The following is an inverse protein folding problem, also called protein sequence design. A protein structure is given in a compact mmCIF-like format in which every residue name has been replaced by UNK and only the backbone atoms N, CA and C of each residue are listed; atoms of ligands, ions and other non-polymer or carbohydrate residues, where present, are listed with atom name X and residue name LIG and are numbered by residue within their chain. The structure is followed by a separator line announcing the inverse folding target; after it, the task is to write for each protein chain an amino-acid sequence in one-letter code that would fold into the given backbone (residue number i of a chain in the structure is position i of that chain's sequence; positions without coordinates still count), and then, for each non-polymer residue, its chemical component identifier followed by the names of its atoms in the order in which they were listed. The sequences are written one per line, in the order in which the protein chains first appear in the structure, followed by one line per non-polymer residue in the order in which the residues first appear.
data_IF_474944474557
#
_entry.id   IF_474944474557
#
_cell.length_a   1.000
_cell.length_b   1.000
_cell.length_c   1.000
_cell.angle_alpha   90.00
_cell.angle_beta   90.00
_cell.angle_gamma   90.00
#
_symmetry.space_group_name_H-M   'P 1'
#
loop_
_entity.id
_entity.type
_entity.pdbx_description
1 polymer ?
#
# COMPACT_ATOMS: atom_id res chain seq x y z
N UNK A 1 10.01 -9.41 -11.70
CA UNK A 1 9.30 -8.38 -12.20
C UNK A 1 8.20 -8.25 -11.94
N UNK A 2 7.79 -7.36 -11.16
CA UNK A 2 5.93 -8.19 -10.72
C UNK A 2 5.26 -6.98 -11.45
N UNK A 3 4.40 -7.73 -12.81
CA UNK A 3 3.92 -6.99 -13.40
C UNK A 3 2.61 -7.23 -12.76
N UNK A 4 1.79 -5.42 -12.38
CA UNK A 4 0.42 -5.02 -11.82
C UNK A 4 -0.01 -5.89 -12.92
N UNK A 5 -0.78 -6.70 -12.47
CA UNK A 5 -1.57 -7.31 -13.70
C UNK A 5 -2.84 -6.90 -13.33
N UNK A 6 -3.37 -6.61 -14.22
CA UNK A 6 -4.88 -6.38 -14.99
C UNK A 6 -5.46 -7.26 -15.27
N UNK A 7 -6.59 -7.61 -14.31
CA UNK A 7 -7.22 -8.68 -15.04
C UNK A 7 -8.08 -8.59 -16.53
N UNK A 8 -7.45 -9.08 -17.43
CA UNK A 8 -8.22 -8.94 -18.89
C UNK A 8 -8.90 -9.95 -18.97
N UNK A 9 -10.27 -10.16 -18.83
CA UNK A 9 -11.13 -10.95 -19.11
C UNK A 9 -11.89 -10.48 -20.63
N UNK A 10 -11.49 -11.15 -21.41
CA UNK A 10 -12.17 -10.41 -22.57
C UNK A 10 -12.37 -9.00 -23.06
N UNK A 11 -11.34 -8.41 -23.45
CA UNK A 11 -11.84 -6.92 -24.12
C UNK A 11 -12.69 -6.20 -23.41
N UNK A 12 -13.38 -6.18 -22.47
CA UNK A 12 -14.16 -5.17 -21.84
C UNK A 12 -13.58 -5.34 -20.45
N UNK A 13 -13.44 -4.18 -19.69
CA UNK A 13 -12.94 -3.25 -18.56
C UNK A 13 -14.16 -3.60 -18.02
N UNK A 14 -14.60 -4.94 -17.00
CA UNK A 14 -15.74 -5.13 -16.53
C UNK A 14 -15.08 -4.00 -14.94
N UNK A 15 -15.52 -2.95 -14.89
CA UNK A 15 -15.84 -2.20 -13.50
C UNK A 15 -16.55 -2.91 -12.32
N UNK A 16 -15.10 -3.91 -12.00
CA UNK A 16 -16.04 -4.33 -10.49
C UNK A 16 -15.62 -3.19 -9.88
N UNK A 17 -16.29 -3.08 -8.72
CA UNK A 17 -16.30 -1.83 -7.21
C UNK A 17 -14.56 -1.54 -7.14
N UNK A 18 -14.23 -0.50 -7.68
CA UNK A 18 -12.62 -0.18 -7.73
C UNK A 18 -12.32 0.63 -6.42
N UNK A 19 -11.87 0.69 -5.61
CA UNK A 19 -11.47 1.29 -4.37
C UNK A 19 -10.80 2.25 -4.80
N UNK A 20 -11.55 3.75 -4.33
CA UNK A 20 -10.86 5.10 -4.24
C UNK A 20 -10.47 5.82 -2.85
N UNK A 21 -9.10 5.71 -3.32
CA UNK A 21 -8.51 6.84 -2.07
C UNK A 21 -7.52 8.24 -2.78
N UNK A 22 -8.22 9.17 -2.02
CA UNK A 22 -7.37 10.49 -2.30
C UNK A 22 -6.49 10.83 -0.86
N UNK A 23 -5.36 11.17 -0.91
CA UNK A 23 -4.41 11.81 -0.33
C UNK A 23 -3.05 12.78 -0.37
N UNK A 24 -2.94 13.29 0.56
CA UNK A 24 -2.11 14.40 0.40
C UNK A 24 -0.46 13.95 0.41
N UNK A 25 -0.26 14.53 -0.47
CA UNK A 25 1.53 13.82 -1.23
C UNK A 25 2.45 14.76 -0.91
N UNK A 26 2.41 15.65 -0.35
CA UNK A 26 3.42 16.75 0.07
C UNK A 26 4.03 17.03 -1.59
N UNK A 27 5.38 17.14 -1.51
CA UNK A 27 5.68 16.92 -2.60
C UNK A 27 5.49 15.74 -4.11
N UNK A 28 5.10 16.26 -4.97
CA UNK A 28 3.86 15.29 -5.87
C UNK A 28 5.03 14.60 -6.49
N UNK A 29 6.07 14.99 -7.28
CA UNK A 29 6.69 14.08 -7.66
C UNK A 29 7.96 13.00 -6.88
N UNK A 30 8.19 13.92 -5.53
CA UNK A 30 9.09 12.91 -4.71
C UNK A 30 8.52 11.66 -4.40
N UNK A 31 6.91 11.86 -3.74
CA UNK A 31 5.93 10.61 -3.62
C UNK A 31 5.35 9.86 -5.18
N UNK A 32 5.43 10.47 -5.94
CA UNK A 32 5.32 9.61 -7.36
C UNK A 32 6.51 8.68 -7.00
N UNK A 33 7.58 9.17 -7.25
CA UNK A 33 8.69 7.90 -7.11
C UNK A 33 8.82 7.05 -6.63
N UNK A 34 8.11 7.12 -4.98
CA UNK A 34 8.54 6.15 -3.69
C UNK A 34 7.14 5.18 -4.87
N UNK A 35 5.83 5.96 -5.16
CA UNK A 35 5.03 4.70 -5.06
C UNK A 35 5.20 4.17 -6.43
N UNK A 36 6.22 4.65 -7.69
CA UNK A 36 6.74 3.70 -8.74
C UNK A 36 7.98 2.85 -8.37
N UNK A 37 9.10 3.46 -7.84
CA UNK A 37 10.29 2.92 -7.69
C UNK A 37 10.23 1.65 -6.59
N UNK A 38 9.79 2.62 -5.65
CA UNK A 38 9.87 1.21 -4.18
C UNK A 38 9.07 0.79 -4.34
N UNK A 39 7.83 0.62 -4.30
CA UNK A 39 6.49 0.13 -4.54
C UNK A 39 6.40 -0.42 -5.61
N UNK A 40 6.57 0.17 -6.93
CA UNK A 40 6.56 -0.86 -8.09
C UNK A 40 5.23 -0.66 -8.70
N UNK A 41 4.31 0.22 -8.32
CA UNK A 41 3.15 0.88 -8.92
C UNK A 41 3.27 1.92 -10.06
N UNK A 42 2.20 2.11 -10.73
CA UNK A 42 2.31 2.69 -12.11
C UNK A 42 1.31 3.77 -11.95
N UNK A 43 1.96 4.87 -13.23
CA UNK A 43 0.24 5.96 -13.13
C UNK A 43 -0.07 5.61 -13.76
N UNK A 44 -1.48 6.82 -13.59
CA UNK A 44 -2.71 6.43 -14.41
C UNK A 44 -2.54 8.03 -14.92
N UNK A 45 -4.07 8.37 -14.86
CA UNK A 45 -4.19 9.67 -15.14
C UNK A 45 -3.66 10.93 -14.38
N UNK A 46 -3.48 12.00 -14.45
CA UNK A 46 -2.76 13.22 -14.03
C UNK A 46 -3.13 14.41 -14.77
N UNK A 47 -2.70 15.49 -13.64
CA UNK A 47 -3.37 17.27 -13.93
C UNK A 47 -1.57 17.75 -13.29
N UNK A 48 -0.74 18.33 -14.48
CA UNK A 48 0.37 18.54 -13.87
C UNK A 48 0.45 19.53 -12.64
N UNK A 49 1.60 18.94 -11.64
CA UNK A 49 1.37 19.91 -10.57
C UNK A 49 0.15 19.99 -9.68
N UNK A 50 -0.53 19.17 -9.75
CA UNK A 50 -1.91 19.37 -8.98
C UNK A 50 -2.11 17.46 -8.52
N UNK A 51 -2.02 16.72 -9.30
CA UNK A 51 -2.69 15.45 -8.68
C UNK A 51 -1.79 14.11 -9.85
N UNK A 52 -1.65 12.91 -9.50
CA UNK A 52 -1.73 11.80 -9.68
C UNK A 52 -1.85 11.12 -9.45
N UNK A 53 -3.10 9.90 -10.63
CA UNK A 53 -3.48 8.71 -9.90
C UNK A 53 -2.17 7.40 -10.06
N UNK A 54 -2.82 6.65 -9.08
CA UNK A 54 -1.82 5.57 -8.89
C UNK A 54 -2.43 4.23 -9.45
N UNK A 55 -1.73 3.14 -9.88
CA UNK A 55 -2.89 1.77 -9.77
C UNK A 55 -1.98 0.99 -8.60
N UNK A 56 -2.50 1.21 -7.28
CA UNK A 56 -2.52 0.59 -6.43
C UNK A 56 -2.82 -1.37 -6.02
N UNK A 57 -2.27 -1.62 -6.93
CA UNK A 57 -2.89 -2.99 -6.88
C UNK A 57 -4.12 -3.33 -7.60
N UNK A 58 -4.31 -2.56 -8.57
CA UNK A 58 -5.94 -2.66 -9.36
C UNK A 58 -6.64 -1.43 -8.68
N UNK A 59 -6.25 -0.64 -7.69
CA UNK A 59 -7.32 0.46 -6.90
C UNK A 59 -6.82 1.31 -7.41
N UNK A 60 -7.61 2.47 -7.21
CA UNK A 60 -7.15 4.32 -7.48
C UNK A 60 -6.92 4.56 -6.43
N UNK A 61 -5.51 4.80 -6.35
CA UNK A 61 -5.09 5.74 -5.39
C UNK A 61 -4.99 7.49 -5.78
N UNK A 62 -5.35 8.44 -5.67
CA UNK A 62 -4.95 9.52 -5.84
C UNK A 62 -4.08 10.57 -4.84
N UNK A 63 -2.95 10.88 -5.58
CA UNK A 63 -1.86 11.96 -4.66
C UNK A 63 -2.41 12.75 -5.51
N UNK A 64 -2.20 14.08 -4.40
CA UNK A 64 -2.62 15.17 -4.76
C UNK A 64 -1.25 16.32 -3.87
N UNK A 65 -0.99 17.19 -4.84
CA UNK A 65 -0.19 18.05 -4.35
C UNK A 65 -0.32 19.35 -2.67
N UNK A 66 0.39 18.96 -2.36
CA UNK A 66 0.17 19.60 -0.67
C UNK A 66 1.03 19.95 -0.26
N UNK A 67 1.18 20.91 0.85
CA UNK A 67 1.87 21.97 1.55
C UNK A 67 3.00 21.23 2.64
N UNK A 68 2.30 20.64 3.56
CA UNK A 68 1.96 20.21 4.38
C UNK A 68 2.27 18.99 4.41
N UNK A 69 3.26 18.23 5.28
CA UNK A 69 3.72 16.36 5.78
C UNK A 69 2.81 16.77 6.52
N UNK A 70 2.38 15.44 6.36
CA UNK A 70 1.10 14.85 7.50
C UNK A 70 1.97 14.18 8.68
N UNK A 71 1.51 14.73 9.92
CA UNK A 71 2.07 14.41 11.13
C UNK A 71 2.19 13.03 11.56
N UNK A 72 3.29 12.71 12.10
CA UNK A 72 3.26 11.14 12.19
C UNK A 72 2.10 10.57 13.77
N UNK A 73 1.35 10.36 13.50
CA UNK A 73 0.16 10.12 15.23
C UNK A 73 0.17 8.22 15.40
N UNK A 74 0.89 8.19 16.24
CA UNK A 74 0.19 6.61 16.64
C UNK A 74 -0.53 6.53 17.96
N UNK A 75 -1.38 5.44 17.92
CA UNK A 75 -2.62 5.33 18.91
C UNK A 75 -2.54 3.94 19.25
N UNK A 76 -2.93 4.28 20.63
CA UNK A 76 -2.66 2.87 21.17
C UNK A 76 -4.06 2.28 20.48
N UNK A 77 -3.65 1.20 19.84
CA UNK A 77 -5.01 0.12 19.59
C UNK A 77 -4.52 -1.23 19.67
N UNK A 78 -5.66 -2.26 20.01
CA UNK A 78 -5.04 -3.80 19.89
C UNK A 78 -4.11 -3.98 21.32
N UNK A 79 -3.09 -4.51 20.14
CA UNK A 79 -1.66 -4.71 20.86
C UNK A 79 -0.55 -3.68 21.04
N UNK A 80 -1.08 -2.56 20.70
CA UNK A 80 0.45 -1.72 20.78
C UNK A 80 -0.26 -0.26 19.92
N UNK A 81 0.90 0.54 20.15
CA UNK A 81 1.06 1.64 19.25
C UNK A 81 1.10 1.74 17.67
N UNK A 82 0.07 1.71 16.73
CA UNK A 82 -0.53 2.10 15.35
C UNK A 82 -0.58 2.73 14.93
N UNK A 83 -0.29 3.20 14.04
CA UNK A 83 -0.46 4.73 13.13
C UNK A 83 -2.29 4.14 12.46
N UNK A 84 -2.69 5.22 12.88
CA UNK A 84 -4.16 5.26 12.26
C UNK A 84 -4.80 6.41 12.33
N UNK A 85 -4.58 6.95 10.65
CA UNK A 85 -5.71 5.92 9.60
C UNK A 85 -4.68 5.35 9.26
N UNK A 86 -4.81 4.63 8.65
CA UNK A 86 -3.25 3.70 7.31
C UNK A 86 -4.07 2.85 6.51
N UNK A 87 -3.80 2.56 5.48
CA UNK A 87 -4.41 2.18 4.10
C UNK A 87 -3.31 1.16 3.67
N UNK A 88 -3.38 0.14 2.86
CA UNK A 88 -2.51 -0.78 2.19
C UNK A 88 -3.27 -2.19 1.26
N UNK A 89 -2.71 -2.72 1.19
CA UNK A 89 -3.00 -4.18 0.45
C UNK A 89 -3.26 -5.55 1.51
N UNK A 90 -3.67 -6.48 1.08
CA UNK A 90 -3.47 -7.88 1.35
C UNK A 90 -2.63 -8.41 0.29
N UNK A 91 -1.74 -9.37 0.18
CA UNK A 91 -0.68 -9.58 -0.74
C UNK A 91 -0.96 -11.16 -1.07
N UNK A 92 -0.55 -11.79 -2.37
CA UNK A 92 -0.04 -13.06 -2.17
C UNK A 92 1.72 -13.09 -1.38
N UNK A 93 1.86 -14.25 -1.07
CA UNK A 93 3.25 -14.34 -0.15
C UNK A 93 3.92 -14.10 -1.42
N UNK A 94 3.93 -14.33 -2.32
CA UNK A 94 5.58 -14.08 -2.96
C UNK A 94 5.09 -12.72 -3.76
N UNK A 95 4.07 -11.93 -3.57
CA UNK A 95 3.83 -10.79 -4.18
C UNK A 95 4.10 -9.86 -3.03
N UNK A 96 4.06 -10.17 -1.66
CA UNK A 96 4.43 -9.52 -0.34
C UNK A 96 6.33 -9.96 0.02
N UNK A 97 6.59 -11.12 -0.68
CA UNK A 97 7.93 -10.99 -0.73
C UNK A 97 8.98 -10.46 -1.50
N UNK A 98 8.22 -10.00 -2.24
CA UNK A 98 9.16 -9.36 -3.84
C UNK A 98 9.11 -7.88 -3.48
N UNK A 99 7.75 -7.40 -2.53
CA UNK A 99 8.02 -6.13 -2.25
C UNK A 99 9.01 -5.87 -1.36
N UNK A 100 8.81 -6.56 -0.09
CA UNK A 100 10.09 -6.68 0.99
C UNK A 100 11.41 -6.40 0.26
N UNK A 101 11.91 -7.27 -0.45
CA UNK A 101 12.84 -6.86 -1.36
C UNK A 101 13.29 -5.94 -1.83
N UNK A 102 12.05 -4.90 -2.69
CA UNK A 102 12.44 -3.79 -3.37
C UNK A 102 11.95 -2.84 -2.14
N UNK A 103 11.84 -2.91 -1.11
CA UNK A 103 11.93 -1.68 0.14
C UNK A 103 13.02 -2.17 0.41
N UNK A 104 13.86 -3.21 1.02
CA UNK A 104 15.14 -3.42 1.10
C UNK A 104 16.23 -2.90 0.16
N UNK A 105 16.42 -2.93 -1.06
CA UNK A 105 17.20 -2.73 -2.43
C UNK A 105 17.04 -1.11 -2.36
N UNK A 106 15.90 0.12 -1.92
CA UNK A 106 15.65 1.17 -1.88
C UNK A 106 16.31 1.45 -0.73
N UNK A 107 16.21 0.74 0.76
CA UNK A 107 17.08 1.57 1.70
C UNK A 107 16.14 2.07 2.30
N UNK A 108 14.37 1.65 1.66
CA UNK A 108 13.46 2.48 2.98
C UNK A 108 13.26 1.95 3.83
N UNK A 109 13.12 2.82 5.33
CA UNK A 109 12.91 2.49 6.44
C UNK A 109 11.44 2.24 6.76
N UNK A 110 11.54 0.80 6.98
CA UNK A 110 10.31 0.35 7.95
C UNK A 110 9.73 1.38 9.25
N UNK A 111 8.17 1.40 9.52
CA UNK A 111 7.89 2.09 10.41
C UNK A 111 7.37 1.19 11.86
N UNK A 112 7.21 -0.05 11.04
CA UNK A 112 7.24 -1.27 11.34
C UNK A 112 7.74 -2.34 10.85
N UNK A 113 8.91 -3.22 11.48
CA UNK A 113 9.46 -4.05 10.30
C UNK A 113 8.89 -5.29 10.29
N UNK A 114 8.95 -6.49 9.16
CA UNK A 114 7.80 -7.23 9.17
C UNK A 114 7.57 -8.33 10.31
N UNK A 115 6.53 -8.52 10.89
CA UNK A 115 6.39 -9.66 12.04
C UNK A 115 4.92 -10.43 11.74
N UNK A 116 4.96 -11.44 11.96
CA UNK A 116 3.62 -12.34 12.52
C UNK A 116 2.80 -11.94 13.66
N UNK A 117 1.16 -12.01 13.40
CA UNK A 117 0.24 -11.69 14.09
C UNK A 117 -0.59 -12.97 13.98
N UNK A 118 -0.85 -13.22 15.34
CA UNK A 118 -2.40 -14.36 15.50
C UNK A 118 -1.82 -16.00 14.61
N UNK A 119 -0.58 -16.26 15.36
CA UNK A 119 0.18 -17.24 15.04
C UNK A 119 -0.12 -18.88 15.07
N UNK A 120 -0.31 -19.80 14.89
CA UNK A 120 -1.04 -20.73 14.90
C UNK A 120 -2.48 -21.06 15.18
N UNK A 121 -3.14 -19.67 14.15
CA UNK A 121 -4.57 -19.87 13.96
C UNK A 121 -5.00 -19.48 12.66
N UNK A 122 -6.04 -20.00 12.49
CA UNK A 122 -6.41 -19.86 11.30
C UNK A 122 -6.30 -18.11 10.00
N UNK A 123 -6.25 -17.01 11.31
CA UNK A 123 -6.23 -15.93 10.95
C UNK A 123 -4.43 -15.77 11.07
N UNK A 124 -3.70 -16.35 11.09
CA UNK A 124 -1.93 -16.36 10.72
C UNK A 124 -1.46 -15.28 9.28
N UNK A 125 -1.09 -13.94 9.85
CA UNK A 125 -0.67 -13.37 8.85
C UNK A 125 0.84 -12.69 8.94
N UNK A 126 1.36 -11.88 8.19
CA UNK A 126 3.04 -11.53 8.28
C UNK A 126 2.04 -9.99 7.77
N UNK A 127 2.77 -8.65 8.74
CA UNK A 127 2.60 -7.91 8.24
C UNK A 127 3.72 -6.55 8.05
N UNK A 128 3.66 -5.91 7.42
CA UNK A 128 4.69 -4.56 8.07
C UNK A 128 3.95 -2.93 7.88
N UNK A 129 4.78 -2.27 8.57
CA UNK A 129 4.39 -0.50 8.12
C UNK A 129 5.30 -0.01 7.69
N UNK A 130 5.18 1.11 6.39
CA UNK A 130 5.83 2.39 5.99
C UNK A 130 5.05 3.27 6.14
N UNK A 131 6.20 4.31 5.48
CA UNK A 131 5.43 5.79 5.03
C UNK A 131 5.73 5.94 4.34
N UNK A 132 4.98 7.07 3.60
CA UNK A 132 5.24 7.19 2.42
C UNK A 132 5.94 8.83 2.63
N UNK A 133 6.53 9.51 1.00
CA UNK A 133 7.40 10.80 1.50
C UNK A 133 6.79 11.81 2.58
N UNK A 134 5.18 11.70 2.47
CA UNK A 134 4.71 12.92 2.77
C UNK A 134 4.15 12.08 4.49
N UNK A 135 4.33 10.84 4.93
CA UNK A 135 3.67 10.73 6.03
C UNK A 135 2.87 10.26 5.98
N UNK A 136 2.49 9.53 4.78
CA UNK A 136 1.08 8.92 4.87
C UNK A 136 1.46 7.22 4.98
N UNK A 137 0.82 6.59 6.18
CA UNK A 137 0.86 5.07 6.80
C UNK A 137 0.27 4.32 5.56
N UNK A 138 1.05 3.08 4.95
CA UNK A 138 1.08 1.93 4.71
C UNK A 138 0.85 0.49 5.43
N UNK A 139 0.25 -0.45 5.48
CA UNK A 139 0.55 -1.92 6.08
C UNK A 139 0.16 -2.83 4.61
N UNK A 140 1.29 -3.25 4.68
CA UNK A 140 0.96 -4.19 3.64
C UNK A 140 0.84 -5.99 4.73
N UNK A 141 0.28 -6.75 4.06
CA UNK A 141 -0.32 -8.21 4.82
C UNK A 141 -0.09 -9.13 3.86
N UNK A 142 0.23 -9.88 4.02
CA UNK A 142 0.28 -11.54 3.70
C UNK A 142 -0.65 -12.75 4.72
N UNK A 143 -1.70 -13.46 4.36
CA UNK A 143 -2.35 -14.24 5.27
C UNK A 143 -1.87 -15.82 4.92
N UNK A 144 -1.74 -16.67 5.65
CA UNK A 144 -1.56 -17.80 5.25
C UNK A 144 -2.76 -18.36 4.76
N UNK A 145 -3.56 -18.36 5.41
CA UNK A 145 -5.53 -18.58 4.59
C UNK A 145 -6.29 -17.66 4.34
N UNK A 146 -5.77 -16.93 3.16
CA UNK A 146 -6.30 -15.58 2.70
C UNK A 146 -8.51 -16.00 2.77
N UNK A 147 -8.71 -17.36 2.39
CA UNK A 147 -10.13 -17.96 2.55
C UNK A 147 -10.78 -16.98 3.75
N UNK A 148 -10.10 -16.76 5.00
CA UNK A 148 -11.00 -16.18 6.21
C UNK A 148 -11.07 -14.95 6.35
N UNK A 149 -10.59 -14.16 5.00
CA UNK A 149 -9.85 -12.66 5.24
C UNK A 149 -11.71 -11.68 6.09
N UNK A 150 -12.62 -12.73 4.94
CA UNK A 150 -13.74 -12.33 5.85
C UNK A 150 -15.09 -13.03 6.73
N UNK A 151 -14.42 -14.56 6.84
CA UNK A 151 -15.16 -15.25 7.43
C UNK A 151 -15.67 -14.76 8.83
N UNK A 152 -16.58 -15.01 9.34
CA UNK A 152 -17.45 -14.27 10.28
C UNK A 152 -17.53 -15.97 11.27
#
# INVERSE_FOLDING_TARGET
MVKCRLRHVNNEVAMSQIFHLAVPAGDLATTVTFYTEVLGCQTGNSEHGRWVDVDFWGNELTLHQSTERLPGVRHDVDMGAVSVPHFGAHMSESDFKDLKQRIEQAEHDYLDPPYRRFKGTEFEQETFFISDPNGNVLEMKTMVNPEVLFKT
#
